data_IF_566761710967
#
_entry.id   IF_566761710967
#
_cell.length_a   1.000
_cell.length_b   1.000
_cell.length_c   1.000
_cell.angle_alpha   90.00
_cell.angle_beta   90.00
_cell.angle_gamma   90.00
#
_symmetry.space_group_name_H-M   'P 1'
#
loop_
_entity.id
_entity.type
_entity.pdbx_description
1 polymer ?
#
# COMPACT_ATOMS: atom_id res chain seq x y z
N UNK A 1 31.69 45.67 36.96
CA UNK A 1 32.08 44.90 35.57
C UNK A 1 31.35 43.25 35.91
N UNK A 2 31.01 42.69 36.61
CA UNK A 2 30.48 41.29 36.90
C UNK A 2 28.77 41.33 36.25
N UNK A 3 28.21 42.13 35.93
CA UNK A 3 27.01 42.03 35.83
C UNK A 3 26.92 42.06 34.34
N UNK A 4 27.64 42.77 33.30
CA UNK A 4 27.90 42.13 31.83
C UNK A 4 28.55 40.61 31.49
N UNK A 5 29.41 40.69 32.17
CA UNK A 5 29.99 39.27 32.01
C UNK A 5 28.51 37.76 32.05
N UNK A 6 28.05 37.98 33.66
CA UNK A 6 27.09 37.18 33.55
C UNK A 6 25.42 37.31 32.79
N UNK A 7 25.37 38.17 32.13
CA UNK A 7 24.21 38.69 31.40
C UNK A 7 25.06 38.23 29.87
N UNK A 8 26.46 38.33 29.45
CA UNK A 8 26.86 37.45 28.45
C UNK A 8 26.86 35.70 28.31
N UNK A 9 26.98 35.92 29.36
CA UNK A 9 27.16 34.19 29.79
C UNK A 9 25.58 33.43 29.73
N UNK A 10 24.86 34.20 30.16
CA UNK A 10 23.06 33.58 30.17
C UNK A 10 23.00 33.91 28.74
N UNK A 11 23.26 34.90 28.08
CA UNK A 11 23.05 34.81 26.46
C UNK A 11 23.28 33.68 25.73
N UNK A 12 24.54 33.45 26.02
CA UNK A 12 25.15 31.82 25.30
C UNK A 12 24.24 30.67 25.60
N UNK A 13 23.73 30.78 26.99
CA UNK A 13 23.27 29.58 27.45
C UNK A 13 21.76 29.40 27.32
N UNK A 14 21.17 30.55 26.79
CA UNK A 14 19.81 30.94 26.66
C UNK A 14 19.97 30.30 25.07
N UNK A 15 20.72 31.00 24.45
CA UNK A 15 20.99 30.78 22.68
C UNK A 15 21.32 28.76 22.42
N UNK A 16 22.31 28.40 23.22
CA UNK A 16 22.19 27.29 23.12
C UNK A 16 21.24 26.44 23.89
N UNK A 17 20.17 26.56 24.75
CA UNK A 17 19.07 25.60 24.91
C UNK A 17 18.21 25.96 24.08
N UNK A 18 18.09 27.18 23.41
CA UNK A 18 17.10 27.43 22.47
C UNK A 18 17.11 26.63 21.37
N UNK A 19 18.82 26.51 20.57
CA UNK A 19 18.88 25.62 20.07
C UNK A 19 18.43 24.03 19.68
N UNK A 20 19.15 23.75 20.96
CA UNK A 20 18.59 21.97 21.64
C UNK A 20 17.13 21.94 21.36
N UNK A 21 16.38 22.95 21.73
CA UNK A 21 14.82 22.64 21.57
C UNK A 21 14.33 22.38 20.36
N UNK A 22 15.15 23.44 19.80
CA UNK A 22 14.52 23.77 17.99
C UNK A 22 15.09 22.33 17.61
N UNK A 23 15.80 21.86 17.01
CA UNK A 23 16.42 20.56 17.16
C UNK A 23 15.46 19.56 17.79
N UNK A 24 15.28 19.09 19.18
CA UNK A 24 14.52 18.25 19.12
C UNK A 24 13.03 18.09 18.64
N UNK A 25 12.25 19.40 18.37
CA UNK A 25 10.98 19.64 18.30
C UNK A 25 11.46 19.28 16.47
N UNK A 26 12.35 19.76 15.51
CA UNK A 26 12.30 19.10 14.24
C UNK A 26 12.78 17.61 14.24
N UNK A 27 13.15 17.08 15.15
CA UNK A 27 13.42 15.80 15.26
C UNK A 27 11.96 15.21 15.30
N UNK A 28 11.23 15.59 16.73
CA UNK A 28 9.84 14.74 16.99
C UNK A 28 8.83 15.01 15.84
N UNK A 29 8.75 16.03 15.02
CA UNK A 29 8.12 16.17 13.56
C UNK A 29 8.48 15.28 12.57
N UNK A 30 9.79 15.39 12.67
CA UNK A 30 10.28 14.63 11.16
C UNK A 30 9.95 13.50 11.77
N UNK A 31 10.16 12.45 13.28
CA UNK A 31 10.27 10.93 13.55
C UNK A 31 8.15 10.86 13.22
N UNK A 32 7.13 11.75 13.30
CA UNK A 32 5.79 11.42 13.29
C UNK A 32 5.30 11.49 11.96
N UNK A 33 6.44 12.18 10.92
CA UNK A 33 6.58 12.54 9.31
C UNK A 33 6.20 10.95 8.84
N UNK A 34 7.97 10.44 9.64
CA UNK A 34 8.13 8.60 9.15
C UNK A 34 7.30 7.78 9.82
N UNK A 35 6.85 8.13 11.15
CA UNK A 35 5.83 6.71 11.60
C UNK A 35 4.57 7.32 10.62
N UNK A 36 4.34 8.06 10.06
CA UNK A 36 2.83 8.32 9.36
C UNK A 36 2.67 7.75 8.03
N UNK A 37 4.57 7.74 7.58
CA UNK A 37 4.96 7.06 5.92
C UNK A 37 4.97 5.84 5.82
N UNK A 38 5.45 5.53 7.65
CA UNK A 38 5.41 3.64 7.46
C UNK A 38 4.16 3.28 7.75
N UNK A 39 3.04 4.00 8.58
CA UNK A 39 1.63 3.38 8.69
C UNK A 39 0.56 3.36 7.69
N UNK A 40 0.66 4.60 6.46
CA UNK A 40 0.40 4.35 4.96
C UNK A 40 1.13 2.91 4.37
N UNK A 41 1.97 2.83 4.41
CA UNK A 41 2.92 1.68 3.24
C UNK A 41 2.48 0.38 3.94
N UNK A 42 2.11 0.03 5.14
CA UNK A 42 2.44 -1.64 5.41
C UNK A 42 0.24 -1.70 5.41
N UNK A 43 -0.47 -1.12 5.81
CA UNK A 43 -1.54 -2.45 6.19
C UNK A 43 -2.57 -2.61 5.27
N UNK A 44 -2.88 -1.32 4.27
CA UNK A 44 -3.35 -0.71 3.27
C UNK A 44 -3.34 -1.63 2.24
N UNK A 45 -2.20 -1.79 1.59
CA UNK A 45 -1.05 -2.22 0.33
C UNK A 45 -1.77 -3.41 0.53
N UNK A 46 -0.98 -4.46 1.88
CA UNK A 46 -0.70 -5.71 2.18
C UNK A 46 -2.02 -6.15 1.91
N UNK A 47 -2.79 -5.68 2.80
CA UNK A 47 -4.34 -5.69 2.72
C UNK A 47 -5.11 -6.29 0.93
N UNK A 48 -4.30 -5.29 -0.15
CA UNK A 48 -5.05 -5.06 -0.96
C UNK A 48 -4.74 -6.44 -1.83
N UNK A 49 -3.32 -6.57 -1.71
CA UNK A 49 -2.77 -7.85 -2.52
C UNK A 49 -3.09 -9.11 -1.87
N UNK A 50 -3.40 -9.24 -0.92
CA UNK A 50 -3.96 -10.37 -0.20
C UNK A 50 -5.72 -10.69 -1.09
N UNK A 51 -6.43 -9.69 -0.98
CA UNK A 51 -7.67 -9.63 -1.26
C UNK A 51 -7.79 -10.05 -3.07
N UNK A 52 -6.95 -9.54 -3.64
CA UNK A 52 -6.36 -9.40 -5.02
C UNK A 52 -6.26 -11.01 -5.25
N UNK A 53 -5.29 -11.61 -4.38
CA UNK A 53 -4.85 -12.98 -4.37
C UNK A 53 -5.65 -13.90 -4.49
N UNK A 54 -6.76 -13.63 -3.12
CA UNK A 54 -7.81 -14.18 -2.53
C UNK A 54 -8.79 -14.02 -3.49
N UNK A 55 -9.27 -13.43 -3.97
CA UNK A 55 -10.11 -13.52 -5.23
C UNK A 55 -9.70 -14.27 -6.63
N UNK A 56 -8.13 -14.04 -7.06
CA UNK A 56 -7.89 -15.38 -7.92
C UNK A 56 -7.72 -16.77 -7.39
N UNK A 57 -7.47 -17.09 -5.83
CA UNK A 57 -7.67 -18.54 -5.37
C UNK A 57 -9.27 -19.05 -5.43
N UNK A 58 -10.17 -18.14 -5.34
CA UNK A 58 -11.59 -18.63 -5.45
C UNK A 58 -12.30 -18.19 -6.49
N UNK A 59 -11.17 -17.57 -7.69
CA UNK A 59 -11.94 -18.09 -8.88
C UNK A 59 -11.02 -19.06 -9.10
N UNK A 60 -10.12 -19.72 -9.62
CA UNK A 60 -9.57 -20.96 -9.89
C UNK A 60 -9.91 -21.84 -9.01
N UNK A 61 -10.51 -21.90 -7.95
CA UNK A 61 -11.33 -22.94 -7.49
C UNK A 61 -12.73 -23.39 -8.06
N UNK A 62 -13.71 -22.17 -8.51
CA UNK A 62 -14.93 -21.93 -9.27
C UNK A 62 -14.66 -23.40 -10.47
N UNK A 63 -13.41 -22.36 -10.70
CA UNK A 63 -13.33 -23.50 -12.39
C UNK A 63 -13.00 -24.96 -12.24
N UNK A 64 -11.93 -25.34 -11.14
CA UNK A 64 -11.83 -26.59 -10.59
C UNK A 64 -12.98 -27.19 -10.70
N UNK A 65 -13.76 -26.35 -9.68
CA UNK A 65 -15.22 -27.17 -9.27
C UNK A 65 -16.10 -27.65 -10.39
N UNK A 66 -16.38 -26.34 -11.37
CA UNK A 66 -17.19 -26.56 -12.60
C UNK A 66 -16.63 -28.09 -13.55
N UNK A 67 -15.57 -27.52 -13.93
CA UNK A 67 -14.95 -28.92 -14.54
C UNK A 67 -15.46 -30.01 -14.04
N UNK A 68 -15.25 -30.28 -12.67
CA UNK A 68 -15.47 -31.88 -11.67
C UNK A 68 -16.75 -31.85 -11.64
N UNK A 69 -17.66 -31.21 -11.82
CA UNK A 69 -19.06 -30.72 -11.67
C UNK A 69 -19.36 -31.09 -13.10
N UNK A 70 -18.84 -31.15 -14.49
CA UNK A 70 -19.36 -31.54 -15.60
C UNK A 70 -18.45 -33.20 -15.50
N UNK A 71 -17.38 -33.36 -15.15
CA UNK A 71 -16.70 -34.89 -15.83
C UNK A 71 -17.62 -35.84 -14.73
N UNK A 72 -18.91 -35.86 -13.76
CA UNK A 72 -19.34 -36.46 -13.29
C UNK A 72 -20.91 -36.57 -14.07
N UNK A 73 -22.16 -37.83 -14.28
CA UNK A 73 -23.20 -38.15 -14.35
C UNK A 73 -23.99 -37.92 -13.50
N UNK A 74 -23.52 -38.64 -12.12
CA UNK A 74 -24.71 -38.79 -11.00
C UNK A 74 -24.37 -37.26 -10.04
N UNK A 75 -25.74 -36.81 -10.07
CA UNK A 75 -26.11 -35.69 -8.91
C UNK A 75 -25.50 -35.57 -7.65
N UNK A 76 -25.30 -36.74 -7.25
CA UNK A 76 -24.62 -36.87 -5.51
C UNK A 76 -23.27 -36.28 -6.03
N UNK A 77 -22.74 -36.87 -6.80
CA UNK A 77 -21.07 -36.34 -6.82
C UNK A 77 -21.10 -34.93 -7.92
N UNK A 78 -22.00 -34.65 -8.18
CA UNK A 78 -22.42 -32.85 -8.31
C UNK A 78 -22.06 -31.92 -6.98
N UNK A 79 -23.17 -32.43 -6.26
CA UNK A 79 -23.68 -30.84 -5.44
C UNK A 79 -22.53 -31.01 -4.63
N UNK A 80 -21.71 -31.56 -3.96
CA UNK A 80 -20.40 -30.76 -3.36
C UNK A 80 -19.45 -29.88 -3.99
N UNK A 81 -19.46 -30.14 -5.92
CA UNK A 81 -18.32 -28.84 -6.34
C UNK A 81 -19.77 -27.78 -6.23
N UNK A 82 -20.88 -28.14 -6.84
CA UNK A 82 -21.46 -26.63 -6.70
C UNK A 82 -22.01 -26.13 -5.83
N UNK A 83 -21.83 -26.49 -4.47
CA UNK A 83 -21.68 -26.33 -3.20
C UNK A 83 -20.43 -25.08 -2.72
N UNK A 84 -19.51 -25.53 -3.21
CA UNK A 84 -18.05 -25.45 -3.38
C UNK A 84 -17.99 -23.72 -4.65
N UNK A 85 -18.25 -23.74 -5.74
CA UNK A 85 -18.63 -23.16 -6.85
C UNK A 85 -19.31 -21.53 -6.12
N UNK A 86 -20.81 -22.20 -5.60
CA UNK A 86 -22.18 -21.59 -4.89
C UNK A 86 -20.94 -20.31 -3.40
N UNK A 87 -20.44 -20.60 -3.07
CA UNK A 87 -19.47 -20.23 -1.96
C UNK A 87 -18.41 -19.63 -2.46
N UNK A 88 -17.23 -19.99 -3.43
CA UNK A 88 -16.16 -19.10 -3.74
C UNK A 88 -16.89 -17.99 -4.75
N UNK A 89 -17.97 -17.98 -5.17
CA UNK A 89 -18.94 -16.95 -5.80
C UNK A 89 -19.04 -15.90 -5.03
N UNK A 90 -19.93 -16.15 -3.70
CA UNK A 90 -19.92 -15.31 -2.79
C UNK A 90 -19.21 -14.81 -1.85
N UNK A 91 -17.98 -15.22 -2.01
CA UNK A 91 -15.98 -14.83 -1.02
C UNK A 91 -15.84 -13.63 -2.41
N UNK A 92 -15.57 -14.19 -3.63
CA UNK A 92 -15.09 -13.40 -4.82
C UNK A 92 -15.91 -12.30 -4.29
N UNK A 93 -17.42 -12.10 -4.32
CA UNK A 93 -18.14 -11.12 -5.12
C UNK A 93 -18.04 -9.78 -3.43
N UNK A 94 -17.65 -10.76 -2.51
CA UNK A 94 -17.42 -10.18 -0.78
C UNK A 94 -16.14 -9.32 -1.14
N UNK A 95 -14.87 -10.22 -1.32
CA UNK A 95 -13.59 -9.14 -1.84
C UNK A 95 -13.77 -8.15 -2.74
N UNK A 96 -14.40 -8.13 -3.91
CA UNK A 96 -14.50 -7.30 -4.90
C UNK A 96 -15.03 -6.11 -4.09
N UNK A 97 -16.64 -6.46 -3.33
CA UNK A 97 -17.03 -5.25 -2.92
C UNK A 97 -16.08 -4.97 -1.31
N UNK A 98 -15.29 -5.04 -0.62
CA UNK A 98 -14.84 -4.67 0.25
C UNK A 98 -13.55 -3.85 -0.67
N UNK A 99 -12.89 -4.25 -1.39
CA UNK A 99 -11.72 -3.78 -2.55
C UNK A 99 -12.29 -2.53 -2.71
N UNK A 100 -13.27 -2.71 -3.83
CA UNK A 100 -14.15 -1.34 -3.78
C UNK A 100 -14.07 -0.26 -2.77
N UNK A 101 -14.56 -0.48 -1.97
CA UNK A 101 -15.17 0.46 -1.20
C UNK A 101 -14.06 0.63 -0.29
N UNK A 102 -12.87 0.48 0.30
CA UNK A 102 -11.81 0.21 1.31
C UNK A 102 -10.35 0.83 0.53
N UNK A 103 -10.11 0.17 -0.62
CA UNK A 103 -8.32 -0.27 -0.65
C UNK A 103 -8.59 0.57 -2.19
N UNK A 104 -9.31 1.50 -2.96
CA UNK A 104 -9.47 1.97 -3.68
C UNK A 104 -8.11 3.24 -3.59
N UNK A 105 -7.07 3.41 -4.52
CA UNK A 105 -6.38 4.35 -4.00
C UNK A 105 -5.87 5.74 -5.17
N UNK A 106 -6.74 5.39 -6.16
CA UNK A 106 -6.69 6.54 -7.22
C UNK A 106 -7.53 5.93 -8.57
N UNK A 107 -7.41 6.84 -9.68
CA UNK A 107 -8.62 6.77 -10.74
C UNK A 107 -8.19 5.40 -11.74
N UNK A 108 -6.93 5.11 -11.50
CA UNK A 108 -6.79 3.59 -12.31
C UNK A 108 -6.94 2.31 -11.72
N UNK A 109 -6.49 2.67 -10.42
CA UNK A 109 -7.29 1.40 -9.85
C UNK A 109 -8.58 1.08 -9.27
N UNK A 110 -9.37 2.26 -9.64
CA UNK A 110 -10.74 2.25 -9.54
C UNK A 110 -11.73 1.51 -10.83
N UNK A 111 -10.68 2.07 -11.77
CA UNK A 111 -11.23 1.09 -13.62
C UNK A 111 -10.64 -0.18 -13.29
N UNK A 112 -9.68 -0.75 -12.56
CA UNK A 112 -9.17 -2.28 -12.69
C UNK A 112 -10.60 -2.80 -11.75
N UNK A 113 -10.67 -2.27 -10.46
CA UNK A 113 -11.52 -2.94 -10.18
C UNK A 113 -13.25 -3.05 -10.47
N UNK A 114 -12.97 -1.82 -11.32
CA UNK A 114 -14.78 -1.96 -11.88
C UNK A 114 -14.55 -3.08 -13.20
N UNK A 115 -13.53 -3.48 -13.87
CA UNK A 115 -13.25 -3.58 -14.84
C UNK A 115 -13.10 -5.57 -14.18
N UNK A 116 -13.07 -5.68 -13.43
CA UNK A 116 -12.36 -7.41 -12.59
C UNK A 116 -13.87 -7.54 -12.27
N UNK A 117 -14.90 -6.45 -11.50
CA UNK A 117 -16.41 -6.92 -11.09
C UNK A 117 -16.98 -7.32 -12.57
N UNK A 118 -16.96 -6.23 -13.87
CA UNK A 118 -17.68 -6.36 -14.91
C UNK A 118 -17.47 -7.81 -15.79
N UNK A 119 -15.85 -8.33 -15.24
CA UNK A 119 -15.64 -9.38 -16.39
C UNK A 119 -16.22 -10.67 -15.26
N UNK A 120 -16.18 -10.29 -14.00
CA UNK A 120 -16.48 -12.09 -13.19
C UNK A 120 -18.02 -11.98 -13.47
N UNK A 121 -19.19 -10.64 -13.45
CA UNK A 121 -20.21 -10.60 -13.81
C UNK A 121 -20.42 -11.83 -14.85
N UNK A 122 -19.91 -11.30 -16.38
CA UNK A 122 -19.94 -11.94 -17.48
C UNK A 122 -19.32 -13.11 -17.62
N UNK A 123 -18.07 -13.71 -16.24
CA UNK A 123 -17.73 -15.31 -16.30
C UNK A 123 -18.91 -15.84 -15.81
N UNK A 124 -19.90 -15.40 -14.86
CA UNK A 124 -21.19 -16.12 -14.09
C UNK A 124 -21.97 -16.23 -14.76
N UNK A 125 -22.64 -15.73 -15.73
CA UNK A 125 -23.31 -15.94 -16.73
C UNK A 125 -23.11 -16.67 -17.78
N UNK A 126 -21.85 -16.72 -17.91
CA UNK A 126 -21.34 -18.33 -18.85
C UNK A 126 -21.36 -19.11 -17.83
N UNK A 127 -20.76 -19.72 -16.79
CA UNK A 127 -21.03 -20.55 -15.86
C UNK A 127 -22.34 -21.29 -15.39
N UNK A 128 -23.49 -20.12 -15.46
CA UNK A 128 -24.77 -20.55 -15.03
C UNK A 128 -25.05 -21.05 -16.31
N UNK A 129 -24.85 -21.20 -17.63
CA UNK A 129 -25.09 -22.07 -19.02
C UNK A 129 -24.46 -23.73 -19.19
N UNK A 130 -23.05 -23.17 -18.16
CA UNK A 130 -22.41 -24.83 -18.75
C UNK A 130 -23.21 -25.52 -17.34
N UNK A 131 -23.15 -24.89 -16.11
CA UNK A 131 -23.60 -25.37 -14.94
C UNK A 131 -25.78 -26.02 -15.21
N UNK A 132 -25.96 -25.70 -15.83
CA UNK A 132 -27.68 -26.03 -16.39
C UNK A 132 -27.34 -27.19 -16.93
N UNK A 133 -26.73 -27.28 -18.14
CA UNK A 133 -26.32 -28.56 -19.01
C UNK A 133 -25.68 -29.62 -18.68
N UNK A 134 -24.69 -29.06 -17.89
CA UNK A 134 -24.31 -30.39 -16.84
C UNK A 134 -25.12 -30.74 -15.92
N UNK A 135 -26.15 -29.85 -15.43
CA UNK A 135 -27.07 -30.62 -14.67
C UNK A 135 -28.34 -31.66 -14.67
N UNK A 136 -28.56 -31.03 -16.40
CA UNK A 136 -29.03 -31.52 -17.49
C UNK A 136 -28.52 -32.97 -18.25
N UNK A 137 -27.29 -33.27 -17.94
CA UNK A 137 -26.46 -34.41 -18.42
C UNK A 137 -26.30 -34.35 -20.34
N UNK A 138 -26.31 -32.88 -20.16
CA UNK A 138 -26.33 -32.40 -21.81
C UNK A 138 -24.63 -32.30 -22.17
N UNK A 139 -23.73 -32.85 -22.69
CA UNK A 139 -22.20 -32.53 -22.15
C UNK A 139 -21.86 -32.11 -23.60
N UNK A 140 -22.44 -32.47 -24.43
CA UNK A 140 -22.12 -31.64 -25.82
C UNK A 140 -22.69 -30.33 -25.75
N UNK A 141 -24.11 -29.88 -25.21
CA UNK A 141 -24.29 -28.49 -25.26
C UNK A 141 -23.27 -28.18 -24.19
N UNK A 142 -23.14 -28.91 -23.03
CA UNK A 142 -21.54 -27.77 -22.25
C UNK A 142 -20.58 -27.39 -23.00
N UNK A 143 -19.94 -28.49 -23.40
CA UNK A 143 -18.91 -28.15 -23.93
C UNK A 143 -18.95 -26.94 -24.86
N UNK A 144 -19.93 -26.93 -26.44
CA UNK A 144 -20.35 -25.80 -26.92
C UNK A 144 -19.78 -24.49 -26.17
N UNK A 145 -20.88 -24.81 -24.88
CA UNK A 145 -20.80 -23.22 -24.02
C UNK A 145 -19.20 -22.96 -23.27
N UNK A 146 -18.53 -24.23 -22.97
CA UNK A 146 -17.56 -24.15 -22.34
C UNK A 146 -16.73 -23.27 -23.40
N UNK A 147 -16.52 -23.44 -24.82
CA UNK A 147 -15.62 -23.22 -25.74
C UNK A 147 -15.81 -21.68 -26.29
N UNK A 148 -17.44 -21.72 -26.31
CA UNK A 148 -17.60 -20.44 -27.01
C UNK A 148 -17.69 -18.98 -26.03
N UNK A 149 -18.14 -20.00 -25.05
CA UNK A 149 -18.37 -18.45 -23.87
C UNK A 149 -17.31 -18.57 -22.47
N UNK A 150 -17.44 -20.03 -21.79
CA UNK A 150 -17.08 -19.94 -20.57
C UNK A 150 -15.57 -19.56 -20.67
N UNK A 151 -14.40 -20.33 -21.06
CA UNK A 151 -13.35 -20.49 -21.31
C UNK A 151 -12.90 -19.04 -22.03
N UNK A 152 -13.22 -18.16 -23.03
CA UNK A 152 -12.84 -16.74 -23.45
C UNK A 152 -12.97 -16.00 -21.93
N UNK A 153 -14.43 -16.16 -21.47
CA UNK A 153 -14.67 -15.11 -20.57
C UNK A 153 -13.52 -15.28 -19.15
N UNK A 154 -13.35 -16.74 -18.83
CA UNK A 154 -12.36 -17.00 -18.03
C UNK A 154 -10.92 -16.52 -18.15
N UNK A 155 -10.29 -16.56 -19.53
CA UNK A 155 -9.15 -16.24 -19.55
C UNK A 155 -8.85 -14.75 -19.66
N UNK A 156 -10.43 -14.02 -19.75
CA UNK A 156 -10.29 -12.53 -19.72
C UNK A 156 -10.31 -12.29 -18.90
N UNK A 157 -11.25 -12.49 -17.39
CA UNK A 157 -10.50 -12.25 -16.25
C UNK A 157 -9.64 -12.41 -15.49
N UNK A 158 -8.99 -13.76 -15.83
CA UNK A 158 -7.10 -13.98 -15.50
C UNK A 158 -6.96 -13.01 -15.95
N UNK A 159 -6.75 -12.45 -17.00
CA UNK A 159 -5.96 -11.29 -17.55
C UNK A 159 -5.75 -9.87 -17.05
N UNK A 160 -7.19 -9.56 -16.94
CA UNK A 160 -7.62 -8.30 -15.97
C UNK A 160 -6.98 -8.24 -14.67
N UNK A 161 -7.49 -9.61 -13.95
CA UNK A 161 -6.81 -9.94 -12.40
C UNK A 161 -5.50 -9.67 -12.14
N UNK A 162 -4.67 -10.09 -13.48
CA UNK A 162 -3.25 -10.25 -13.41
C UNK A 162 -2.67 -8.84 -13.51
N UNK A 163 -3.51 -7.77 -14.56
CA UNK A 163 -2.88 -6.41 -14.52
C UNK A 163 -3.21 -5.61 -13.55
N UNK A 164 -4.29 -5.93 -12.75
CA UNK A 164 -4.35 -5.47 -11.85
C UNK A 164 -3.54 -5.57 -10.29
N UNK A 165 -3.20 -6.54 -10.26
CA UNK A 165 -2.11 -6.82 -8.97
C UNK A 165 -0.62 -6.54 -9.69
N UNK A 166 -0.71 -6.78 -10.96
CA UNK A 166 0.92 -5.56 -11.56
C UNK A 166 0.56 -4.65 -11.26
N UNK A 167 -0.47 -3.72 -11.50
CA UNK A 167 -0.49 -2.25 -11.37
C UNK A 167 -0.39 -2.43 -9.67
N UNK A 168 -0.59 -3.12 -8.89
CA UNK A 168 -0.78 -2.61 -7.68
C UNK A 168 0.88 -2.98 -7.16
N UNK A 169 1.39 -4.29 -7.53
CA UNK A 169 2.51 -4.35 -7.60
C UNK A 169 3.62 -2.89 -7.76
N UNK A 170 3.28 -2.50 -9.01
CA UNK A 170 4.68 -1.40 -9.40
C UNK A 170 3.88 -0.05 -8.27
N UNK A 171 2.54 0.25 -7.95
CA UNK A 171 2.04 1.42 -7.04
C UNK A 171 3.01 1.04 -6.11
N UNK A 172 2.95 0.42 -5.46
CA UNK A 172 4.14 -0.02 -3.46
C UNK A 172 5.38 -0.02 -3.89
N UNK A 173 5.67 -0.75 -5.74
CA UNK A 173 7.74 0.00 -5.71
C UNK A 173 7.72 1.00 -6.19
N UNK A 174 6.58 1.79 -6.42
CA UNK A 174 6.98 3.60 -6.54
C UNK A 174 6.46 4.22 -5.26
N UNK A 175 5.92 4.15 -4.52
CA UNK A 175 5.59 3.97 -2.76
C UNK A 175 7.00 4.17 -2.13
N UNK A 176 7.30 2.92 -2.03
CA UNK A 176 8.29 2.62 -1.16
C UNK A 176 9.38 3.52 -2.31
N UNK A 177 10.21 3.80 -3.07
CA UNK A 177 11.11 4.37 -3.84
C UNK A 177 10.88 5.84 -3.20
N UNK A 178 9.53 6.55 -3.48
CA UNK A 178 9.34 8.01 -2.73
C UNK A 178 9.67 8.19 -1.54
N UNK A 179 9.04 7.14 -0.43
CA UNK A 179 9.81 7.08 0.73
C UNK A 179 11.38 7.06 0.82
N UNK A 180 11.51 6.23 0.21
CA UNK A 180 13.45 6.29 0.38
C UNK A 180 13.74 7.14 0.19
N UNK A 181 13.10 7.91 -1.08
CA UNK A 181 14.55 8.97 -1.52
C UNK A 181 13.59 10.19 -0.30
N UNK A 182 12.25 10.35 0.09
CA UNK A 182 11.93 11.38 0.79
C UNK A 182 13.01 11.59 2.21
N UNK A 183 12.71 10.31 2.46
CA UNK A 183 13.57 10.35 4.18
C UNK A 183 14.63 10.07 3.92
N UNK A 184 15.60 9.96 2.75
CA UNK A 184 17.05 10.67 2.69
C UNK A 184 17.62 11.81 2.04
N UNK A 185 16.49 12.56 1.89
CA UNK A 185 16.22 14.59 1.62
C UNK A 185 16.15 15.03 2.66
N UNK A 186 14.87 14.12 3.72
CA UNK A 186 15.36 14.47 5.11
C UNK A 186 16.30 14.15 5.89
N UNK A 187 16.68 13.15 5.82
CA UNK A 187 17.82 12.84 6.84
C UNK A 187 19.18 14.41 6.01
N UNK A 188 19.40 14.51 4.87
CA UNK A 188 20.25 15.26 4.61
C UNK A 188 19.61 16.93 5.19
N UNK A 189 18.42 17.15 5.42
CA UNK A 189 18.31 18.69 5.62
C UNK A 189 18.57 18.35 7.43
N UNK A 190 18.44 17.84 8.14
CA UNK A 190 18.47 17.34 9.61
C UNK A 190 20.13 17.42 9.83
N UNK A 191 20.63 16.45 9.07
CA UNK A 191 22.04 17.11 8.89
C UNK A 191 22.91 18.44 9.00
N UNK A 192 22.23 19.21 7.75
CA UNK A 192 22.56 20.96 6.93
C UNK A 192 22.07 21.19 8.75
N UNK A 193 20.83 21.21 8.68
CA UNK A 193 20.45 21.72 10.29
C UNK A 193 21.29 22.14 11.70
N UNK A 194 21.62 20.94 12.04
CA UNK A 194 22.31 20.10 12.83
C UNK A 194 23.83 20.59 13.08
N UNK A 195 24.55 20.93 11.40
CA UNK A 195 25.92 21.14 11.19
C UNK A 195 25.66 23.18 11.75
N UNK A 196 24.63 23.61 10.66
CA UNK A 196 24.79 24.89 10.88
C UNK A 196 24.30 25.39 12.80
N UNK A 197 23.34 24.53 13.32
CA UNK A 197 23.45 25.20 14.66
C UNK A 197 24.84 25.07 15.43
N UNK A 198 25.67 23.66 15.28
CA UNK A 198 26.48 23.99 15.81
C UNK A 198 27.88 24.95 15.16
N UNK A 199 27.64 25.34 13.63
CA UNK A 199 28.34 26.62 13.74
C UNK A 199 27.44 28.01 14.10
N UNK A 200 26.71 27.80 14.42
CA UNK A 200 26.38 29.20 15.19
C UNK A 200 26.52 29.24 16.59
N UNK A 201 26.81 27.93 17.48
CA UNK A 201 27.24 27.98 18.75
C UNK A 201 28.71 28.78 18.51
N UNK A 202 29.86 28.01 17.82
CA UNK A 202 30.96 28.16 17.62
C UNK A 202 31.05 29.84 17.53
N UNK A 203 30.63 30.13 16.58
CA UNK A 203 30.77 31.34 16.06
C UNK A 203 30.58 32.49 17.74
N UNK A 204 29.11 32.45 18.19
CA UNK A 204 28.59 32.67 19.48
C UNK A 204 30.07 32.63 20.23
N UNK A 205 30.89 31.89 20.27
CA UNK A 205 31.49 31.33 21.53
C UNK A 205 33.18 32.34 21.27
N UNK A 206 33.28 32.73 19.52
CA UNK A 206 34.34 32.92 19.07
C UNK A 206 34.51 34.32 19.89
N UNK A 207 33.01 35.01 19.00
CA UNK A 207 32.83 36.33 19.49
C UNK A 207 32.96 36.67 20.88
N UNK A 208 32.32 35.78 22.06
CA UNK A 208 32.89 36.22 23.23
C UNK A 208 34.14 35.85 23.44
N UNK A 209 34.97 34.57 23.20
CA UNK A 209 36.37 35.06 23.48
C UNK A 209 37.26 36.11 23.46
N UNK A 210 36.80 36.55 22.26
CA UNK A 210 37.38 37.84 21.20
C UNK A 210 36.80 39.37 22.20
N UNK A 211 35.56 39.49 22.66
CA UNK A 211 35.38 40.39 23.44
C UNK A 211 35.85 40.16 24.64
N UNK A 212 36.10 39.34 25.38
CA UNK A 212 37.06 39.06 26.41
C UNK A 212 38.29 39.25 26.83
N UNK A 213 39.39 39.15 25.56
CA UNK A 213 40.69 39.28 24.76
C UNK A 213 40.59 41.05 24.79
N UNK A 214 39.68 41.75 24.05
CA UNK A 214 39.20 42.47 23.93
C UNK A 214 39.21 43.68 25.39
N UNK A 215 38.93 43.44 26.73
CA UNK A 215 38.67 43.91 27.55
C UNK A 215 40.02 44.12 28.36
N UNK A 216 40.69 42.68 28.29
CA UNK A 216 41.99 42.16 29.10
C UNK A 216 43.34 43.14 28.81
N UNK A 217 43.23 43.94 27.23
CA UNK A 217 44.33 45.28 27.26
C UNK A 217 44.26 46.11 28.86
N UNK A 218 45.46 45.85 29.52
CA UNK A 218 45.23 46.70 30.38
C UNK A 218 46.52 48.12 30.08
N UNK A 219 45.72 49.53 30.44
CA UNK A 219 46.76 50.47 30.29
C UNK A 219 47.74 50.36 31.77
#
# INVERSE_FOLDING_TARGET
MAKTVNQRFLAIVFGAISALILIGLIGVLSTQRMADDLEFTDESIIRSLAILSGIERDFLLIRVNALYHLSYAETAKKAPHEATIRRNITETQSLLEEYQRTLVVNPRDKELIEQDIRLFKVYLAALEKVLHHSNANQREAAVVVVESEWKPAGESLTTALAQHAHFKEQFVEQAVQRSMQSGRRQTWMIILLTLLGVAGVLVAAYFFRKSLAATAQPH
#
